data_IF_183650954606
#
_entry.id   IF_183650954606
#
_cell.length_a   1.000
_cell.length_b   1.000
_cell.length_c   1.000
_cell.angle_alpha   90.00
_cell.angle_beta   90.00
_cell.angle_gamma   90.00
#
_symmetry.space_group_name_H-M   'P 1'
#
loop_
_entity.id
_entity.type
_entity.pdbx_description
1 polymer ?
#
# COMPACT_ATOMS: atom_id res chain seq x y z
N UNK A 1 -25.12 -2.82 4.73
CA UNK A 1 -25.45 -2.71 3.16
C UNK A 1 -23.90 -2.61 2.08
N UNK A 2 -23.40 -1.77 2.64
CA UNK A 2 -22.05 -2.30 1.46
C UNK A 2 -21.55 -3.44 1.80
N UNK A 3 -21.16 -4.31 2.80
CA UNK A 3 -20.68 -5.15 3.31
C UNK A 3 -21.68 -6.50 2.63
N UNK A 4 -22.56 -5.90 1.62
CA UNK A 4 -23.21 -7.54 0.94
C UNK A 4 -22.83 -6.93 -0.49
N UNK A 5 -22.33 -5.43 -0.67
CA UNK A 5 -22.26 -5.58 -2.29
C UNK A 5 -20.78 -5.67 -1.96
N UNK A 6 -20.46 -5.22 -1.34
CA UNK A 6 -18.56 -5.92 -1.85
C UNK A 6 -18.60 -7.58 -2.01
N UNK A 7 -19.66 -8.37 -1.21
CA UNK A 7 -19.36 -9.68 -0.82
C UNK A 7 -19.51 -9.85 -2.57
N UNK A 8 -20.43 -9.73 -2.57
CA UNK A 8 -21.01 -9.97 -4.63
C UNK A 8 -20.71 -9.20 -5.60
N UNK A 9 -19.89 -8.36 -5.61
CA UNK A 9 -19.31 -7.92 -6.07
C UNK A 9 -17.44 -8.15 -6.36
N UNK A 10 -17.16 -8.46 -5.39
CA UNK A 10 -15.56 -8.71 -4.98
C UNK A 10 -14.85 -10.08 -4.48
N UNK A 11 -15.85 -10.85 -3.86
CA UNK A 11 -16.71 -11.93 -3.33
C UNK A 11 -15.27 -12.00 -2.08
N UNK A 12 -14.90 -10.25 -1.41
CA UNK A 12 -14.29 -10.55 0.08
C UNK A 12 -15.36 -9.62 1.22
N UNK A 13 -15.38 -10.76 2.10
CA UNK A 13 -16.14 -10.53 3.14
C UNK A 13 -15.28 -9.07 4.13
N UNK A 14 -15.99 -8.66 4.38
CA UNK A 14 -15.07 -7.05 5.39
C UNK A 14 -15.79 -7.31 6.46
N UNK A 15 -15.10 -7.61 7.60
CA UNK A 15 -15.09 -7.45 8.55
C UNK A 15 -15.24 -6.61 9.82
N UNK A 16 -15.73 -6.25 10.94
CA UNK A 16 -15.58 -5.22 11.82
C UNK A 16 -16.04 -5.42 13.03
N UNK A 17 -16.30 -6.45 13.59
CA UNK A 17 -17.10 -6.65 14.78
C UNK A 17 -17.03 -7.98 15.30
N UNK A 18 -16.64 -8.52 16.34
CA UNK A 18 -16.47 -9.60 16.68
C UNK A 18 -15.44 -10.46 16.28
N UNK A 19 -13.81 -9.64 15.96
CA UNK A 19 -12.98 -10.26 15.64
C UNK A 19 -11.97 -10.50 16.79
N UNK A 20 -11.97 -11.81 17.17
CA UNK A 20 -10.81 -12.70 18.24
C UNK A 20 -9.75 -12.50 17.62
N UNK A 21 -8.50 -12.52 18.60
CA UNK A 21 -7.12 -12.79 18.35
C UNK A 21 -6.79 -13.89 17.61
N UNK A 22 -7.34 -14.79 17.84
CA UNK A 22 -7.38 -16.06 17.08
C UNK A 22 -7.51 -15.93 15.03
N UNK A 23 -8.00 -15.05 14.76
CA UNK A 23 -8.71 -14.28 13.68
C UNK A 23 -7.36 -14.41 13.00
N UNK A 24 -6.55 -13.29 13.82
CA UNK A 24 -5.25 -12.77 12.51
C UNK A 24 -3.70 -13.54 13.29
N UNK A 25 -4.02 -14.16 14.65
CA UNK A 25 -2.86 -15.10 15.02
C UNK A 25 -2.81 -16.47 15.05
N UNK A 26 -3.19 -16.59 13.62
CA UNK A 26 -3.07 -18.20 13.44
C UNK A 26 -1.56 -19.00 13.14
N UNK A 27 -1.77 -19.97 13.36
CA UNK A 27 -0.42 -21.10 13.82
C UNK A 27 0.68 -20.95 12.26
N UNK A 28 0.23 -20.41 11.67
CA UNK A 28 0.88 -20.52 10.35
C UNK A 28 1.59 -18.68 10.02
N UNK A 29 1.01 -17.90 10.83
CA UNK A 29 1.64 -16.80 11.02
C UNK A 29 2.83 -16.30 12.02
N UNK A 30 2.78 -17.22 12.86
CA UNK A 30 3.78 -17.07 13.64
C UNK A 30 4.31 -18.24 13.90
N UNK A 31 5.72 -18.35 13.86
CA UNK A 31 6.79 -19.36 14.70
C UNK A 31 8.34 -18.85 14.59
N UNK A 32 8.58 -19.10 15.69
CA UNK A 32 10.41 -18.71 15.90
C UNK A 32 10.60 -17.70 16.98
N UNK A 33 11.43 -17.58 17.26
CA UNK A 33 12.41 -16.84 18.13
C UNK A 33 11.67 -15.61 19.06
N UNK A 34 11.40 -14.70 17.45
CA UNK A 34 11.15 -13.62 17.40
C UNK A 34 9.76 -13.24 16.77
N UNK A 35 8.72 -14.37 16.98
CA UNK A 35 7.42 -14.26 16.76
C UNK A 35 6.67 -13.12 17.27
N UNK A 36 5.96 -12.32 16.51
CA UNK A 36 5.00 -11.36 16.93
C UNK A 36 3.62 -11.73 17.16
N UNK A 37 2.98 -11.03 18.07
CA UNK A 37 1.75 -11.52 18.35
C UNK A 37 1.05 -10.67 17.97
N UNK A 38 -0.16 -10.91 17.02
CA UNK A 38 -1.23 -9.13 16.27
C UNK A 38 -2.32 -9.18 17.62
N UNK A 39 -2.56 -7.57 17.90
CA UNK A 39 -3.61 -7.33 18.64
C UNK A 39 -4.45 -6.50 17.66
N UNK A 40 -6.04 -6.30 17.99
CA UNK A 40 -6.40 -5.08 17.18
C UNK A 40 -7.65 -5.03 18.04
N UNK A 41 -8.65 -3.79 18.04
CA UNK A 41 -9.98 -4.05 18.71
C UNK A 41 -10.77 -3.80 17.05
N UNK A 42 -12.12 -4.44 17.86
CA UNK A 42 -13.15 -4.15 16.97
C UNK A 42 -13.46 -2.41 16.51
N UNK A 43 -13.96 -2.15 15.66
CA UNK A 43 -14.65 -0.73 15.40
C UNK A 43 -15.84 -0.64 16.12
N UNK A 44 -16.00 0.52 16.54
CA UNK A 44 -17.72 1.33 16.97
C UNK A 44 -18.59 1.41 15.63
N UNK A 45 -19.74 2.15 15.62
CA UNK A 45 -19.93 2.12 14.51
C UNK A 45 -20.07 3.54 13.78
N UNK A 46 -18.88 4.76 14.12
CA UNK A 46 -18.64 5.65 13.93
C UNK A 46 -17.53 5.80 13.09
N UNK A 47 -16.81 4.68 13.65
CA UNK A 47 -15.30 4.52 12.84
C UNK A 47 -15.78 3.42 11.43
N UNK A 48 -16.84 2.42 12.08
CA UNK A 48 -17.07 1.42 10.89
C UNK A 48 -17.59 1.77 9.74
N UNK A 49 -18.70 3.63 10.15
CA UNK A 49 -18.51 4.21 8.73
C UNK A 49 -17.77 4.54 8.01
N UNK A 50 -16.93 5.41 8.82
CA UNK A 50 -15.81 5.81 8.42
C UNK A 50 -14.70 5.24 7.41
N UNK A 51 -14.58 3.82 8.27
CA UNK A 51 -13.59 2.46 7.07
C UNK A 51 -14.41 2.47 5.85
N UNK A 52 -15.97 2.15 5.98
CA UNK A 52 -16.82 1.62 4.67
C UNK A 52 -16.75 3.08 3.84
N UNK A 53 -16.97 4.06 4.24
CA UNK A 53 -16.62 5.39 3.37
C UNK A 53 -15.34 5.21 2.10
N UNK A 54 -14.44 5.04 3.43
CA UNK A 54 -12.78 5.21 2.80
C UNK A 54 -13.13 3.86 1.83
N UNK A 55 -13.32 2.81 2.14
CA UNK A 55 -12.99 1.60 1.30
C UNK A 55 -14.04 1.86 -0.10
N UNK A 56 -15.03 1.84 -0.10
CA UNK A 56 -15.86 2.34 -1.29
C UNK A 56 -15.32 3.53 -2.66
N UNK A 57 -14.68 4.92 -1.02
CA UNK A 57 -14.34 6.11 -2.42
C UNK A 57 -13.09 5.90 -2.96
N UNK A 58 -12.38 5.17 -2.06
CA UNK A 58 -10.66 5.60 -1.89
C UNK A 58 -10.04 4.33 -2.73
N UNK A 59 -10.83 2.92 -2.59
CA UNK A 59 -10.52 1.85 -2.98
C UNK A 59 -10.95 1.42 -4.18
N UNK A 60 -12.21 0.41 -3.58
CA UNK A 60 -12.83 -0.18 -4.53
C UNK A 60 -13.26 0.73 -6.09
N UNK A 61 -13.28 1.82 -5.77
CA UNK A 61 -13.96 2.81 -6.99
C UNK A 61 -12.99 2.83 -7.79
N UNK A 62 -12.03 2.35 -7.36
CA UNK A 62 -10.69 2.07 -8.84
C UNK A 62 -10.39 0.83 -9.64
N UNK A 63 -11.31 -0.08 -8.47
CA UNK A 63 -10.78 -1.44 -9.22
C UNK A 63 -12.06 -1.93 -9.61
N UNK A 64 -12.15 -3.22 -10.78
CA UNK A 64 -13.47 -4.25 -11.23
C UNK A 64 -12.63 -5.51 -11.00
N UNK A 65 -13.89 -6.32 -11.22
CA UNK A 65 -13.71 -7.90 -10.96
C UNK A 65 -12.60 -8.32 -12.29
N UNK A 66 -12.47 -7.98 -13.47
CA UNK A 66 -11.61 -8.36 -13.86
C UNK A 66 -9.39 -8.41 -13.01
N UNK A 67 -9.45 -7.24 -12.86
CA UNK A 67 -8.39 -6.75 -12.09
C UNK A 67 -8.70 -7.86 -10.44
N UNK A 68 -9.16 -7.61 -9.74
CA UNK A 68 -9.82 -8.19 -8.22
C UNK A 68 -10.00 -9.79 -8.20
N UNK A 69 -10.27 -10.57 -9.25
CA UNK A 69 -10.43 -12.05 -9.69
C UNK A 69 -8.93 -12.45 -8.65
N UNK A 70 -9.38 -13.51 -8.01
CA UNK A 70 -8.20 -14.69 -7.25
C UNK A 70 -7.01 -13.48 -6.31
N UNK A 71 -7.67 -12.12 -6.64
CA UNK A 71 -6.71 -11.26 -5.81
C UNK A 71 -6.70 -11.17 -4.36
N UNK A 72 -7.68 -10.18 -4.05
CA UNK A 72 -8.72 -10.43 -2.80
C UNK A 72 -8.57 -11.34 -1.87
N UNK A 73 -8.61 -11.61 -0.45
CA UNK A 73 -8.98 -12.59 0.00
C UNK A 73 -10.23 -12.60 0.31
N UNK A 74 -10.89 -13.60 1.18
CA UNK A 74 -11.60 -14.36 1.68
C UNK A 74 -12.21 -13.29 2.22
N UNK A 75 -11.59 -12.91 3.40
CA UNK A 75 -11.37 -12.54 4.94
C UNK A 75 -10.85 -11.15 4.69
N UNK A 76 -11.37 -9.87 5.40
CA UNK A 76 -10.78 -8.26 4.93
C UNK A 76 -11.03 -7.49 6.71
N UNK A 77 -10.33 -7.56 7.50
CA UNK A 77 -10.32 -7.22 8.72
C UNK A 77 -10.24 -5.62 8.60
N UNK A 78 -11.05 -5.18 9.08
CA UNK A 78 -11.19 -3.46 9.63
C UNK A 78 -11.20 -2.88 11.28
N UNK A 79 -10.02 -3.10 11.36
CA UNK A 79 -9.58 -3.02 13.18
C UNK A 79 -9.37 -1.58 13.19
N UNK A 80 -9.24 -1.09 14.61
CA UNK A 80 -9.06 0.23 15.71
C UNK A 80 -7.60 -0.40 15.34
N UNK A 81 -6.10 0.29 16.10
CA UNK A 81 -5.20 0.16 17.08
C UNK A 81 -4.54 -1.31 16.85
N UNK A 82 -4.75 -1.61 15.22
CA UNK A 82 -3.37 -3.18 14.86
C UNK A 82 -2.18 -2.74 14.90
N UNK A 83 -1.85 -3.68 15.62
CA UNK A 83 0.07 -4.01 16.15
C UNK A 83 0.37 -4.94 16.61
N UNK A 84 1.83 -5.21 15.76
CA UNK A 84 2.34 -6.63 16.34
C UNK A 84 3.43 -6.08 17.99
N UNK A 85 3.33 -6.97 18.50
CA UNK A 85 3.74 -7.20 19.98
C UNK A 85 5.49 -8.20 19.94
N UNK A 86 6.18 -7.80 19.63
CA UNK A 86 7.35 -8.24 19.77
C UNK A 86 7.97 -8.37 21.07
N UNK A 87 8.12 -9.63 21.93
CA UNK A 87 8.52 -9.93 23.14
C UNK A 87 9.92 -10.40 23.63
N UNK A 88 10.57 -9.69 24.14
CA UNK A 88 12.11 -9.76 24.26
C UNK A 88 12.79 -9.45 25.93
N UNK A 89 12.25 -11.34 25.95
CA UNK A 89 12.69 -11.02 27.81
C UNK A 89 11.54 -10.81 28.69
N UNK A 90 11.41 -9.71 29.51
CA UNK A 90 10.58 -8.75 29.73
C UNK A 90 10.66 -7.19 29.37
N UNK A 91 10.98 -7.54 27.96
CA UNK A 91 10.72 -6.03 27.17
C UNK A 91 9.65 -6.60 25.93
N UNK A 92 8.48 -5.76 25.93
CA UNK A 92 7.78 -5.89 24.58
C UNK A 92 8.40 -4.32 23.86
N UNK A 93 7.85 -4.75 22.76
CA UNK A 93 8.08 -3.38 21.57
C UNK A 93 6.93 -3.86 20.65
N UNK A 94 6.19 -2.67 20.79
CA UNK A 94 4.85 -2.01 19.73
C UNK A 94 5.30 -1.72 18.58
N UNK A 95 5.01 -1.90 17.47
CA UNK A 95 4.67 -1.74 15.91
C UNK A 95 3.50 -1.83 15.66
N UNK A 96 2.91 -0.25 15.12
CA UNK A 96 1.68 0.11 14.99
C UNK A 96 1.99 -0.73 13.26
N UNK A 97 0.74 -0.66 12.84
CA UNK A 97 0.84 -1.35 11.21
C UNK A 97 -0.57 -0.89 10.77
N UNK A 98 -0.78 -0.31 9.69
CA UNK A 98 -1.67 0.46 8.71
C UNK A 98 -2.30 -1.35 7.97
N UNK A 99 -1.51 -1.80 7.62
CA UNK A 99 -2.14 -2.84 6.47
C UNK A 99 -0.99 -4.38 6.93
N UNK A 100 -1.78 -5.24 6.40
CA UNK A 100 -1.11 -6.65 6.86
C UNK A 100 -1.62 -7.51 6.49
N UNK A 101 -1.31 -8.26 5.51
CA UNK A 101 -1.70 -9.95 4.79
C UNK A 101 -0.84 -10.97 5.57
N UNK A 102 -1.56 -12.24 5.31
CA UNK A 102 -0.54 -13.22 5.71
C UNK A 102 -0.39 -14.14 4.48
N UNK A 103 -0.39 -13.36 3.27
CA UNK A 103 -0.74 -14.10 2.06
C UNK A 103 -1.31 -15.29 1.65
N UNK A 104 -2.35 -15.65 2.13
CA UNK A 104 -3.76 -16.88 2.21
C UNK A 104 -4.48 -16.20 2.16
N UNK A 105 -5.43 -16.07 3.29
CA UNK A 105 -6.65 -15.63 3.33
C UNK A 105 -7.56 -14.59 4.04
N UNK A 106 -6.03 -13.91 4.52
CA UNK A 106 -7.06 -12.47 5.41
C UNK A 106 -6.08 -11.37 4.91
N UNK A 107 -6.87 -10.59 4.91
CA UNK A 107 -5.87 -9.29 5.09
C UNK A 107 -6.37 -8.17 6.10
N UNK A 108 -5.73 -7.10 6.99
CA UNK A 108 -5.75 -6.36 7.51
C UNK A 108 -5.68 -4.80 7.43
N UNK A 109 -6.38 -4.13 7.59
CA UNK A 109 -6.53 -2.45 7.43
C UNK A 109 -6.89 -1.72 8.56
N UNK A 110 -5.86 -1.31 9.29
CA UNK A 110 -6.12 0.02 10.30
C UNK A 110 -5.51 1.33 10.20
N UNK A 111 -6.58 2.15 10.31
CA UNK A 111 -6.41 3.69 9.36
C UNK A 111 -6.15 4.63 10.78
N UNK A 112 -6.47 4.03 12.30
CA UNK A 112 -6.48 4.71 13.19
C UNK A 112 -6.38 3.93 14.61
N UNK A 113 -5.25 4.62 15.82
CA UNK A 113 -4.85 3.93 16.81
C UNK A 113 -4.85 4.43 17.91
N UNK A 114 -4.47 4.01 19.20
CA UNK A 114 -3.89 4.20 20.14
C UNK A 114 -2.24 5.17 20.06
N UNK A 115 -1.68 5.94 20.76
CA UNK A 115 -0.61 6.08 20.82
C UNK A 115 0.18 5.86 21.45
N UNK A 116 1.16 5.14 20.61
CA UNK A 116 2.55 4.05 21.50
C UNK A 116 2.91 4.91 22.73
N UNK A 117 3.23 4.06 23.70
CA UNK A 117 3.37 4.92 24.86
C UNK A 117 5.18 5.15 24.58
N UNK A 118 5.98 3.91 23.95
CA UNK A 118 7.46 4.29 23.72
C UNK A 118 7.81 5.24 22.66
N UNK A 119 6.97 5.00 21.37
CA UNK A 119 7.73 5.85 20.28
C UNK A 119 7.01 6.66 20.03
N UNK A 120 5.59 7.67 21.04
CA UNK A 120 4.50 8.41 20.35
C UNK A 120 3.98 8.43 18.73
N UNK A 121 4.34 6.83 18.19
CA UNK A 121 4.38 6.66 16.63
C UNK A 121 2.51 6.48 17.30
N UNK A 122 1.34 7.21 16.27
CA UNK A 122 0.13 6.96 15.83
C UNK A 122 -0.49 6.87 14.59
N UNK A 123 -1.00 5.68 14.37
CA UNK A 123 -1.75 5.43 13.29
C UNK A 123 -3.34 6.95 13.10
N UNK A 124 -2.99 8.27 12.97
CA UNK A 124 -4.30 9.10 12.53
C UNK A 124 -4.92 9.03 11.20
N UNK A 125 -6.48 8.80 11.51
CA UNK A 125 -7.28 8.91 10.58
C UNK A 125 -7.18 10.20 9.36
N UNK A 126 -6.91 9.72 8.42
CA UNK A 126 -6.82 10.42 7.13
C UNK A 126 -7.89 11.57 7.04
N UNK A 127 -6.86 12.98 6.97
CA UNK A 127 -7.83 13.90 7.12
C UNK A 127 -8.17 14.79 5.82
N UNK A 128 -6.62 15.12 4.92
CA UNK A 128 -6.55 15.65 3.78
C UNK A 128 -6.20 14.99 2.70
N UNK A 129 -5.99 14.95 1.33
CA UNK A 129 -6.03 14.52 0.27
C UNK A 129 -5.04 13.59 0.14
N UNK A 130 -4.11 14.06 0.53
CA UNK A 130 -2.36 13.36 0.75
C UNK A 130 -2.63 12.56 1.65
N UNK A 131 -3.13 12.43 2.75
CA UNK A 131 -3.23 11.25 3.60
C UNK A 131 -4.31 10.36 3.18
N UNK A 132 -5.21 10.40 2.18
CA UNK A 132 -5.88 9.29 1.44
C UNK A 132 -5.39 8.79 0.86
N UNK A 133 -4.78 9.42 0.29
CA UNK A 133 -3.66 8.70 -0.46
C UNK A 133 -2.53 8.04 -0.29
N UNK A 134 -2.32 8.22 0.46
CA UNK A 134 -0.94 7.35 1.35
C UNK A 134 -1.40 6.01 1.74
N UNK A 135 -3.02 6.49 2.41
CA UNK A 135 -3.82 5.22 2.92
C UNK A 135 -4.20 4.32 2.06
N UNK A 136 -4.82 4.67 1.04
CA UNK A 136 -5.11 3.50 -0.01
C UNK A 136 -3.84 3.11 -0.82
N UNK A 137 -3.02 3.96 -1.24
CA UNK A 137 -1.50 3.68 -1.70
C UNK A 137 -1.15 2.04 -1.18
N UNK A 138 -0.93 1.51 0.47
CA UNK A 138 -0.40 0.75 0.49
C UNK A 138 -1.85 -0.77 0.10
N UNK A 139 -3.06 -0.36 0.45
CA UNK A 139 -3.88 -1.35 -0.52
C UNK A 139 -3.68 -1.34 -1.78
N UNK A 140 -4.09 -0.78 -2.22
CA UNK A 140 -3.73 -0.67 -3.97
C UNK A 140 -2.66 -1.30 -4.45
N UNK A 141 -1.58 -0.77 -3.82
CA UNK A 141 -0.10 -1.53 -4.11
C UNK A 141 0.27 -2.97 -4.12
N UNK A 142 -0.71 -3.47 -3.36
CA UNK A 142 -1.10 -5.10 -2.75
C UNK A 142 -1.93 -5.57 -4.14
N UNK A 143 -3.09 -5.03 -3.83
CA UNK A 143 -3.87 -5.62 -5.17
C UNK A 143 -3.13 -5.62 -6.15
N UNK A 144 -2.33 -4.36 -6.72
CA UNK A 144 -2.07 -4.48 -7.95
C UNK A 144 -0.65 -5.50 -8.06
N UNK A 145 -0.17 -5.63 -7.37
CA UNK A 145 1.38 -6.83 -7.41
C UNK A 145 0.66 -7.91 -7.30
N UNK A 146 0.11 -8.32 -6.72
CA UNK A 146 -1.13 -9.50 -6.81
C UNK A 146 -2.16 -9.87 -7.97
N UNK A 147 -2.41 -8.86 -8.92
CA UNK A 147 -3.04 -8.62 -10.05
C UNK A 147 -1.83 -9.67 -11.11
N UNK A 148 -0.75 -8.60 -10.66
CA UNK A 148 0.55 -8.68 -11.75
C UNK A 148 0.44 -10.25 -11.71
N UNK A 149 1.02 -10.71 -10.31
CA UNK A 149 1.42 -12.22 -10.04
C UNK A 149 0.33 -13.16 -10.35
N UNK A 150 -1.27 -12.62 -10.51
CA UNK A 150 -2.14 -14.01 -10.89
C UNK A 150 -2.36 -13.98 -12.62
N UNK A 151 -1.73 -12.43 -13.07
CA UNK A 151 -2.08 -12.49 -14.37
C UNK A 151 -3.33 -11.71 -14.84
N UNK A 152 -3.91 -11.04 -13.89
CA UNK A 152 -4.66 -10.08 -14.20
C UNK A 152 -4.40 -9.06 -15.11
N UNK A 153 -3.32 -8.57 -14.56
CA UNK A 153 -2.88 -7.04 -15.08
C UNK A 153 -1.27 -7.91 -15.75
N UNK A 154 -0.78 -6.95 -16.73
CA UNK A 154 0.06 -7.57 -17.87
C UNK A 154 0.79 -6.35 -17.47
N UNK A 155 2.10 -5.99 -17.39
CA UNK A 155 3.26 -5.52 -17.69
C UNK A 155 3.38 -5.41 -19.05
N UNK A 156 3.07 -3.71 -19.52
CA UNK A 156 3.70 -4.06 -20.85
C UNK A 156 4.53 -3.95 -21.65
N UNK A 157 5.26 -4.81 -22.41
CA UNK A 157 6.57 -4.74 -23.04
C UNK A 157 7.38 -3.59 -23.41
N UNK A 158 6.80 -2.47 -23.23
CA UNK A 158 7.92 -0.89 -23.28
C UNK A 158 8.16 -0.91 -21.82
N UNK A 159 7.97 -1.21 -21.05
CA UNK A 159 8.84 -1.68 -19.64
C UNK A 159 9.39 -2.47 -19.79
N UNK A 160 9.73 -3.27 -20.33
CA UNK A 160 10.95 -4.12 -20.31
C UNK A 160 12.19 -3.73 -21.72
N UNK A 161 11.49 -3.04 -22.28
CA UNK A 161 12.88 -2.34 -23.82
C UNK A 161 12.77 -1.28 -23.76
N UNK A 162 14.02 -0.55 -23.68
CA UNK A 162 14.58 0.44 -24.03
C UNK A 162 15.03 1.63 -22.48
N UNK A 163 14.51 0.57 -21.42
CA UNK A 163 14.53 1.29 -19.89
C UNK A 163 15.90 0.65 -19.42
N UNK A 164 17.24 1.49 -19.08
CA UNK A 164 18.49 -0.04 -18.46
C UNK A 164 17.73 0.71 -16.79
N UNK A 165 18.02 -0.91 -16.33
CA UNK A 165 17.45 -0.73 -15.05
C UNK A 165 19.06 -1.36 -13.82
N UNK A 166 20.17 -1.37 -14.63
CA UNK A 166 21.04 -1.65 -14.88
C UNK A 166 21.83 -0.96 -13.73
N UNK A 167 22.08 0.22 -14.03
CA UNK A 167 22.87 1.60 -13.99
C UNK A 167 22.38 2.12 -12.78
N UNK A 168 23.03 2.30 -11.39
CA UNK A 168 21.99 2.77 -10.20
C UNK A 168 21.81 4.28 -10.79
N UNK A 169 20.79 4.53 -9.72
CA UNK A 169 19.83 6.05 -10.35
C UNK A 169 19.81 6.94 -9.24
N UNK A 170 20.82 8.46 -9.53
CA UNK A 170 20.93 9.14 -8.73
C UNK A 170 19.31 9.76 -8.17
N UNK A 171 19.02 9.92 -6.79
CA UNK A 171 17.76 10.52 -6.77
C UNK A 171 17.70 11.70 -5.39
N UNK A 172 19.07 12.17 -4.54
CA UNK A 172 18.80 12.84 -3.66
C UNK A 172 18.72 14.52 -4.27
N UNK A 173 18.13 15.02 -3.30
CA UNK A 173 17.91 16.60 -3.51
C UNK A 173 19.05 17.40 -3.96
N UNK A 174 19.26 17.80 -4.97
CA UNK A 174 20.55 19.05 -5.79
C UNK A 174 21.41 17.90 -6.39
N UNK A 175 21.11 16.72 -7.08
CA UNK A 175 21.03 15.96 -8.11
C UNK A 175 20.50 16.22 -9.64
N UNK A 176 19.46 17.15 -9.52
CA UNK A 176 18.41 16.90 -11.06
C UNK A 176 19.45 17.10 -12.05
N UNK A 177 20.61 17.62 -12.21
CA UNK A 177 20.95 17.43 -13.17
C UNK A 177 22.21 16.65 -13.53
N UNK A 178 22.54 15.47 -12.69
CA UNK A 178 22.99 14.18 -13.13
C UNK A 178 22.26 13.40 -14.00
N UNK A 179 22.73 12.80 -15.39
CA UNK A 179 22.56 12.12 -16.39
C UNK A 179 21.78 10.75 -15.78
N UNK A 180 22.18 10.49 -14.27
CA UNK A 180 21.55 9.41 -13.71
C UNK A 180 20.04 9.46 -12.86
N UNK A 181 19.45 10.70 -12.99
CA UNK A 181 18.67 11.06 -11.96
C UNK A 181 17.35 10.64 -12.56
N UNK A 182 16.99 9.85 -11.42
CA UNK A 182 15.85 9.00 -11.65
C UNK A 182 14.72 9.68 -12.74
N UNK A 183 14.38 11.03 -12.60
CA UNK A 183 13.16 10.95 -13.71
C UNK A 183 13.91 11.03 -15.06
N UNK A 184 14.91 11.37 -15.48
CA UNK A 184 15.68 11.80 -16.78
C UNK A 184 15.83 10.24 -16.89
N UNK A 185 15.86 9.21 -16.60
CA UNK A 185 15.86 7.73 -16.56
C UNK A 185 14.43 6.82 -16.83
N UNK A 186 13.52 7.81 -16.84
CA UNK A 186 12.40 7.30 -16.79
C UNK A 186 11.50 6.76 -15.39
N UNK A 187 11.66 7.27 -14.39
CA UNK A 187 11.28 6.37 -13.27
C UNK A 187 10.92 8.13 -12.87
N UNK A 188 9.20 7.52 -12.19
CA UNK A 188 8.49 9.14 -11.95
C UNK A 188 8.85 9.03 -10.80
N UNK A 189 9.48 7.89 -9.67
CA UNK A 189 9.81 7.66 -8.18
C UNK A 189 8.83 7.99 -7.32
N UNK A 190 7.47 8.11 -7.94
CA UNK A 190 6.33 7.62 -6.68
C UNK A 190 5.67 6.37 -6.65
N UNK A 191 6.06 6.23 -5.42
CA UNK A 191 5.48 4.78 -4.77
C UNK A 191 4.28 5.07 -3.88
N UNK A 192 3.23 3.88 -3.95
CA UNK A 192 2.08 3.88 -3.27
C UNK A 192 2.06 3.95 -1.59
N UNK A 193 2.95 3.93 -1.08
CA UNK A 193 3.16 4.27 0.70
C UNK A 193 3.56 6.17 1.10
N UNK A 194 4.79 6.27 0.12
CA UNK A 194 4.86 7.33 0.51
C UNK A 194 5.76 8.09 -1.00
N UNK A 195 5.84 9.35 -1.19
CA UNK A 195 6.95 9.73 -1.85
C UNK A 195 8.21 10.19 -1.32
N UNK A 196 9.04 8.93 -0.63
CA UNK A 196 9.75 9.04 0.59
C UNK A 196 11.13 8.34 -0.40
N UNK A 197 12.39 9.15 -0.79
CA UNK A 197 13.62 9.42 -1.01
C UNK A 197 14.17 7.76 -0.50
N UNK A 198 14.07 7.43 0.63
CA UNK A 198 14.31 6.41 1.47
C UNK A 198 13.80 5.11 0.48
N UNK A 199 12.79 5.04 -0.19
CA UNK A 199 11.93 3.95 -0.89
C UNK A 199 12.91 3.81 -2.07
N UNK A 200 13.22 4.86 -2.87
CA UNK A 200 13.96 5.10 -3.83
C UNK A 200 15.60 4.23 -3.35
N UNK A 201 16.51 4.64 -2.36
CA UNK A 201 17.12 3.99 -2.22
C UNK A 201 17.36 2.45 -2.10
N UNK A 202 15.89 1.78 -1.96
CA UNK A 202 15.80 -0.14 -1.94
C UNK A 202 15.59 -0.36 -3.20
N UNK A 203 14.99 0.94 -4.03
CA UNK A 203 14.42 0.73 -5.43
C UNK A 203 16.06 0.93 -6.18
N UNK A 204 17.45 0.19 -6.07
CA UNK A 204 17.90 0.32 -7.28
C UNK A 204 18.65 -0.44 -7.65
N UNK A 205 17.12 -0.87 -7.59
CA UNK A 205 16.52 -2.39 -8.18
C UNK A 205 15.41 -2.43 -8.61
N UNK A 206 15.31 -1.09 -8.99
CA UNK A 206 13.75 -0.87 -10.08
C UNK A 206 13.72 -1.84 -11.13
N UNK A 207 12.79 -3.11 -11.37
CA UNK A 207 12.22 -3.27 -12.16
C UNK A 207 11.30 -3.24 -13.03
N UNK A 208 11.09 -3.76 -14.06
CA UNK A 208 9.46 -3.51 -14.96
C UNK A 208 8.67 -3.44 -13.78
N UNK A 209 7.96 -4.27 -13.41
CA UNK A 209 6.85 -4.21 -13.10
C UNK A 209 6.89 -3.62 -11.56
N UNK A 210 8.26 -3.31 -10.91
CA UNK A 210 8.14 -1.80 -10.17
C UNK A 210 7.84 -0.57 -10.54
N UNK A 211 8.45 -0.06 -12.07
CA UNK A 211 8.66 1.25 -12.72
C UNK A 211 7.06 1.35 -13.00
N UNK A 212 6.21 0.23 -13.86
CA UNK A 212 5.04 0.31 -14.33
C UNK A 212 3.84 0.35 -13.35
N UNK A 213 3.95 -0.32 -11.99
CA UNK A 213 3.56 0.48 -10.75
C UNK A 213 3.31 1.95 -10.37
N UNK A 214 4.53 2.31 -10.81
CA UNK A 214 4.78 4.05 -9.99
C UNK A 214 4.03 5.24 -11.15
N UNK A 215 3.88 4.51 -12.43
CA UNK A 215 3.38 4.83 -13.23
C UNK A 215 1.73 4.85 -13.25
N UNK A 216 1.52 3.69 -12.12
CA UNK A 216 -0.16 3.59 -12.11
C UNK A 216 -0.76 4.73 -11.06
N UNK A 217 0.29 4.76 -10.03
CA UNK A 217 0.66 5.84 -9.08
C UNK A 217 0.40 6.70 -9.62
N UNK A 218 1.03 7.36 -10.49
CA UNK A 218 1.10 8.38 -10.75
C UNK A 218 -0.05 9.08 -11.58
N UNK A 219 -0.54 8.15 -12.31
CA UNK A 219 -1.41 8.00 -13.10
C UNK A 219 -2.88 8.53 -12.33
N UNK A 220 -3.06 7.83 -11.16
CA UNK A 220 -3.99 7.99 -10.16
C UNK A 220 -3.64 9.37 -9.16
N UNK A 221 -2.59 10.03 -8.53
CA UNK A 221 -2.09 11.44 -8.37
C UNK A 221 -2.62 12.32 -9.02
N UNK A 222 -1.88 12.31 -10.05
CA UNK A 222 -2.10 13.88 -11.13
C UNK A 222 -3.05 13.61 -12.54
N UNK A 223 -3.29 14.85 -12.62
CA UNK A 223 -3.47 15.04 -14.10
C UNK A 223 -2.07 14.95 -15.10
N UNK A 224 -2.79 14.98 -15.80
CA UNK A 224 -1.32 15.41 -17.29
C UNK A 224 -0.86 16.98 -16.98
N UNK A 225 -1.64 17.83 -16.97
CA UNK A 225 -1.21 18.95 -16.55
C UNK A 225 -0.26 19.25 -15.32
N UNK A 226 -1.27 18.88 -14.45
CA UNK A 226 -0.25 19.27 -12.97
C UNK A 226 0.94 18.20 -13.24
N UNK A 227 0.91 17.36 -13.81
CA UNK A 227 2.50 16.75 -14.35
C UNK A 227 3.44 16.90 -14.89
N UNK A 228 2.94 17.74 -16.02
CA UNK A 228 3.76 18.44 -16.95
C UNK A 228 4.48 19.87 -15.84
N UNK A 229 3.59 20.34 -15.38
CA UNK A 229 3.62 21.42 -14.29
C UNK A 229 4.85 21.10 -13.41
N UNK A 230 4.80 19.95 -12.54
CA UNK A 230 5.78 19.30 -11.88
C UNK A 230 7.23 19.34 -12.59
N UNK A 231 6.78 17.97 -13.86
CA UNK A 231 7.67 17.59 -14.38
C UNK A 231 8.16 18.54 -15.57
N UNK A 232 8.22 19.12 -15.87
CA UNK A 232 8.31 19.27 -17.56
C UNK A 232 8.60 18.62 -18.90
N UNK A 233 8.06 18.29 -19.44
CA UNK A 233 8.34 17.01 -20.87
C UNK A 233 9.42 17.72 -21.55
N UNK A 234 9.77 19.20 -21.78
CA UNK A 234 10.99 19.47 -22.25
C UNK A 234 12.58 19.20 -21.84
N UNK A 235 12.16 18.95 -19.90
CA UNK A 235 13.25 18.57 -19.60
C UNK A 235 13.58 17.23 -19.02
N UNK A 236 12.42 16.48 -18.83
CA UNK A 236 12.17 15.08 -18.32
C UNK A 236 11.25 13.93 -19.77
N UNK A 237 12.14 14.07 -20.45
CA UNK A 237 11.00 12.96 -21.92
C UNK A 237 10.37 11.99 -21.51
N UNK A 238 11.32 11.07 -21.05
CA UNK A 238 11.30 9.97 -20.55
C UNK A 238 10.16 9.10 -19.45
N UNK A 239 9.22 10.51 -18.80
CA UNK A 239 8.42 9.91 -17.63
C UNK A 239 7.00 10.87 -18.55
N UNK A 240 7.32 10.95 -20.08
CA UNK A 240 5.53 11.08 -20.34
C UNK A 240 5.43 10.39 -21.32
#
# INVERSE_FOLDING_TARGET
>A
VLLSVTLWEFGVCMIYKDIEEGDYNRSWTGGGVFAAEFHGQDLNDEQAQFYTNFFKNHVFNYLNAEITQKVLPPYYYMVYDYHALYSFGTMQLKSEMSFYTDNLDFWVTCLEGDVNPLTFAQLVRPKTSEDYLMCRGVILKEIFEKAIEVGNIVVPEEFNTGIDYQTEITYKVGYENDDNYYVKRGFPGIMYTTFNFSDLQSVTKINPQTNFLQYINLGMRYTKEEYEALRPSSKYPLVH
#
